data_IF_688080761870
#
_entry.id   IF_688080761870
#
_cell.length_a   1.000
_cell.length_b   1.000
_cell.length_c   1.000
_cell.angle_alpha   90.00
_cell.angle_beta   90.00
_cell.angle_gamma   90.00
#
_symmetry.space_group_name_H-M   'P 1'
#
loop_
_entity.id
_entity.type
_entity.pdbx_description
1 polymer ?
#
# COMPACT_ATOMS: atom_id res chain seq x y z
N UNK A 1 -6.13 -28.98 18.30
CA UNK A 1 -7.09 -29.58 17.00
C UNK A 1 -8.40 -30.08 16.81
N UNK A 2 -9.49 -29.89 16.12
CA UNK A 2 -10.70 -29.88 16.20
C UNK A 2 -10.78 -31.00 15.16
N UNK A 3 -11.65 -31.98 14.40
CA UNK A 3 -12.06 -32.50 13.87
C UNK A 3 -13.37 -31.87 13.41
N UNK A 4 -13.46 -31.07 12.73
CA UNK A 4 -14.76 -30.49 11.78
C UNK A 4 -14.86 -28.91 12.11
N UNK A 5 -16.08 -28.45 12.31
CA UNK A 5 -16.26 -26.73 12.34
C UNK A 5 -16.17 -26.11 13.76
N UNK A 6 -15.66 -25.13 13.96
CA UNK A 6 -14.93 -24.65 15.45
C UNK A 6 -16.20 -23.34 14.89
N UNK A 7 -15.93 -23.09 15.69
CA UNK A 7 -17.35 -21.75 16.45
C UNK A 7 -16.82 -21.50 17.69
N UNK A 8 -16.73 -19.91 17.95
CA UNK A 8 -15.56 -19.04 18.60
C UNK A 8 -16.75 -18.09 18.67
N UNK A 9 -17.74 -18.41 20.49
CA UNK A 9 -18.51 -17.70 20.17
C UNK A 9 -18.86 -16.38 21.06
N UNK A 10 -19.55 -15.58 20.82
CA UNK A 10 -19.85 -14.14 20.96
C UNK A 10 -19.24 -13.66 22.21
N UNK A 11 -18.37 -12.38 22.08
CA UNK A 11 -17.91 -11.47 23.59
C UNK A 11 -16.72 -12.62 24.31
N UNK A 12 -15.96 -13.66 23.56
CA UNK A 12 -15.18 -14.12 24.31
C UNK A 12 -14.10 -13.68 23.73
N UNK A 13 -13.12 -14.13 24.73
CA UNK A 13 -11.36 -14.02 24.09
C UNK A 13 -11.07 -15.15 24.56
N UNK A 14 -10.54 -16.40 23.28
CA UNK A 14 -9.87 -17.26 22.98
C UNK A 14 -8.33 -16.71 22.92
N UNK A 15 -7.15 -17.50 24.19
CA UNK A 15 -6.14 -17.61 24.44
C UNK A 15 -5.20 -18.89 23.26
N UNK A 16 -4.45 -18.61 22.46
CA UNK A 16 -3.94 -19.53 21.91
C UNK A 16 -4.80 -19.79 20.26
N UNK A 17 -4.19 -20.94 20.00
CA UNK A 17 -4.41 -21.21 18.13
C UNK A 17 -4.93 -22.01 17.61
N UNK A 18 -6.05 -21.35 16.65
CA UNK A 18 -7.17 -22.60 16.41
C UNK A 18 -6.43 -23.38 14.87
N UNK A 19 -6.76 -24.88 15.39
CA UNK A 19 -6.65 -25.44 14.15
C UNK A 19 -7.71 -26.31 14.10
N UNK A 20 -8.03 -26.37 12.85
CA UNK A 20 -9.53 -27.02 12.18
C UNK A 20 -9.34 -27.84 11.02
N UNK A 21 -10.06 -28.72 10.79
CA UNK A 21 -10.15 -29.89 9.64
C UNK A 21 -11.76 -29.35 8.84
N UNK A 22 -12.51 -27.82 9.45
CA UNK A 22 -13.13 -27.38 8.75
C UNK A 22 -13.10 -26.06 9.05
N UNK A 23 -14.68 -25.75 8.43
CA UNK A 23 -14.70 -24.21 8.89
C UNK A 23 -14.45 -23.40 10.21
N UNK A 24 -13.69 -22.23 10.17
CA UNK A 24 -13.86 -21.27 11.66
C UNK A 24 -14.61 -20.09 11.72
N UNK A 25 -15.37 -20.20 12.36
CA UNK A 25 -16.11 -18.89 12.40
C UNK A 25 -16.13 -18.29 13.85
N UNK A 26 -15.87 -16.88 14.13
CA UNK A 26 -15.38 -15.72 14.77
C UNK A 26 -16.40 -14.96 15.41
N UNK A 27 -17.53 -15.30 15.63
CA UNK A 27 -18.46 -14.64 16.12
C UNK A 27 -18.09 -13.25 16.85
N UNK A 28 -19.18 -12.39 16.64
CA UNK A 28 -19.48 -10.79 17.04
C UNK A 28 -18.72 -10.36 18.37
N UNK A 29 -17.71 -9.39 18.25
CA UNK A 29 -17.10 -9.10 19.13
C UNK A 29 -15.69 -10.49 19.51
N UNK A 30 -16.02 -11.51 19.27
CA UNK A 30 -15.22 -12.09 19.49
C UNK A 30 -13.83 -12.07 19.31
N UNK A 31 -12.56 -12.41 20.36
CA UNK A 31 -11.53 -12.14 19.93
C UNK A 31 -10.37 -13.25 19.71
N UNK A 32 -9.78 -13.60 19.34
CA UNK A 32 -8.68 -14.66 19.16
C UNK A 32 -7.00 -14.51 19.49
N UNK A 33 -6.42 -14.62 20.57
CA UNK A 33 -5.11 -14.10 20.23
C UNK A 33 -3.89 -14.65 19.85
N UNK A 34 -4.24 -16.01 19.14
CA UNK A 34 -3.22 -16.62 18.69
C UNK A 34 -3.81 -17.02 16.82
N UNK A 35 -3.25 -17.63 16.43
CA UNK A 35 -3.00 -18.11 14.98
C UNK A 35 -4.61 -18.99 14.43
N UNK A 36 -5.14 -18.89 13.43
CA UNK A 36 -6.17 -19.43 12.86
C UNK A 36 -5.73 -19.99 11.70
N UNK A 37 -5.94 -21.76 12.03
CA UNK A 37 -5.71 -22.42 10.32
C UNK A 37 -6.86 -22.92 10.34
N UNK A 38 -7.78 -23.41 9.04
CA UNK A 38 -8.66 -24.00 8.47
C UNK A 38 -8.41 -24.81 7.41
N UNK A 39 -9.19 -25.81 7.39
CA UNK A 39 -8.92 -26.33 5.51
C UNK A 39 -10.24 -25.84 5.03
N UNK A 40 -11.31 -25.60 5.64
CA UNK A 40 -12.32 -24.53 4.77
C UNK A 40 -12.16 -23.52 5.10
N UNK A 41 -13.79 -22.05 4.88
CA UNK A 41 -13.90 -21.19 4.57
C UNK A 41 -13.60 -20.28 6.78
N UNK A 42 -13.20 -19.50 6.75
CA UNK A 42 -13.15 -18.53 7.45
C UNK A 42 -13.81 -17.58 7.84
N UNK A 43 -15.05 -17.03 8.59
CA UNK A 43 -15.66 -15.90 8.75
C UNK A 43 -15.07 -15.42 10.16
N UNK A 44 -14.91 -14.30 10.09
CA UNK A 44 -15.20 -13.00 11.22
C UNK A 44 -16.26 -12.23 11.21
N UNK A 45 -16.76 -12.33 11.78
CA UNK A 45 -18.19 -11.33 12.26
C UNK A 45 -17.86 -10.14 12.07
N UNK A 46 -19.14 -9.54 13.00
CA UNK A 46 -18.72 -7.92 13.03
C UNK A 46 -18.59 -7.65 14.68
N UNK A 47 -16.81 -6.93 14.19
CA UNK A 47 -16.24 -6.39 15.07
C UNK A 47 -14.96 -7.89 16.02
N UNK A 48 -14.97 -9.12 15.09
CA UNK A 48 -14.48 -10.08 15.35
C UNK A 48 -12.97 -9.71 14.84
N UNK A 49 -11.71 -10.27 15.88
CA UNK A 49 -10.28 -9.36 15.93
C UNK A 49 -9.73 -11.27 15.98
N UNK A 50 -8.62 -10.85 15.40
CA UNK A 50 -7.81 -11.92 15.10
C UNK A 50 -6.31 -11.39 15.58
N UNK A 51 -5.44 -11.61 16.62
CA UNK A 51 -4.15 -11.01 16.90
C UNK A 51 -3.26 -11.61 16.16
N UNK A 52 -3.50 -13.05 15.41
CA UNK A 52 -2.50 -13.90 14.66
C UNK A 52 -2.78 -14.03 13.47
N UNK A 53 -2.03 -14.87 12.61
CA UNK A 53 -2.08 -15.16 11.42
C UNK A 53 -3.34 -15.66 11.03
N UNK A 54 -3.68 -15.57 9.88
CA UNK A 54 -4.85 -16.48 9.36
C UNK A 54 -4.44 -17.42 8.20
N UNK A 55 -4.59 -18.68 8.30
CA UNK A 55 -4.83 -19.25 6.68
C UNK A 55 -5.80 -20.36 6.88
N UNK A 56 -6.15 -20.15 5.54
CA UNK A 56 -7.04 -21.53 4.77
C UNK A 56 -7.14 -22.00 3.57
N UNK A 57 -7.54 -22.88 3.34
CA UNK A 57 -7.40 -23.44 2.01
C UNK A 57 -8.76 -23.01 1.51
N UNK A 58 -9.84 -22.55 2.26
CA UNK A 58 -11.03 -22.49 1.78
C UNK A 58 -11.06 -20.29 1.47
N UNK A 59 -12.21 -19.76 1.94
CA UNK A 59 -12.38 -18.45 1.81
C UNK A 59 -12.40 -17.72 3.28
N UNK A 60 -11.85 -16.76 2.80
CA UNK A 60 -12.09 -15.51 4.43
C UNK A 60 -12.76 -15.08 3.85
N UNK A 61 -13.49 -14.59 4.99
CA UNK A 61 -14.45 -13.38 4.83
C UNK A 61 -14.61 -12.36 6.56
N UNK A 62 -14.32 -11.39 6.28
CA UNK A 62 -14.53 -10.25 7.15
C UNK A 62 -15.73 -9.61 7.37
N UNK A 63 -16.62 -9.35 8.17
CA UNK A 63 -17.81 -8.29 8.38
C UNK A 63 -17.06 -7.27 8.98
N UNK A 64 -18.20 -6.50 8.68
CA UNK A 64 -17.92 -4.52 9.44
C UNK A 64 -17.18 -4.70 11.05
N UNK A 65 -16.10 -3.91 10.71
CA UNK A 65 -15.28 -3.94 11.96
C UNK A 65 -14.44 -4.89 12.40
N UNK A 66 -14.01 -6.52 11.55
CA UNK A 66 -13.92 -7.40 11.86
C UNK A 66 -11.96 -6.70 11.86
N UNK A 67 -11.02 -7.60 12.35
CA UNK A 67 -9.67 -6.98 11.98
C UNK A 67 -8.38 -8.08 12.39
N UNK A 68 -7.67 -8.06 11.57
CA UNK A 68 -6.71 -8.93 11.91
C UNK A 68 -5.37 -8.39 12.19
N UNK A 69 -4.36 -9.03 13.23
CA UNK A 69 -3.30 -8.08 13.89
C UNK A 69 -3.28 -7.57 14.46
N UNK A 70 -2.08 -6.64 14.91
CA UNK A 70 -1.90 -5.43 15.47
C UNK A 70 -0.76 -4.63 15.01
N UNK A 71 -0.88 -3.30 15.78
CA UNK A 71 -0.07 -1.92 14.74
C UNK A 71 1.49 -2.47 15.04
N UNK A 72 1.85 -3.34 16.24
CA UNK A 72 3.22 -3.40 16.07
C UNK A 72 3.89 -4.61 15.76
N UNK A 73 2.89 -5.57 15.55
CA UNK A 73 3.22 -7.00 14.50
C UNK A 73 2.73 -7.50 12.98
N UNK A 74 3.51 -7.66 12.51
CA UNK A 74 3.25 -8.29 11.08
C UNK A 74 2.54 -9.07 10.82
N UNK A 75 1.13 -9.17 10.49
CA UNK A 75 0.23 -10.40 10.87
C UNK A 75 0.39 -10.84 8.81
N UNK A 76 -0.37 -12.27 8.84
CA UNK A 76 -0.48 -12.82 7.42
C UNK A 76 -1.63 -13.35 7.36
N UNK A 77 -2.78 -12.76 6.31
CA UNK A 77 -3.86 -13.21 5.98
C UNK A 77 -4.09 -13.86 4.56
N UNK A 78 -3.93 -15.30 4.79
CA UNK A 78 -4.00 -16.04 3.72
C UNK A 78 -4.82 -17.23 3.30
N UNK A 79 -5.58 -16.86 1.84
CA UNK A 79 -6.68 -17.85 1.49
C UNK A 79 -6.00 -18.57 -0.10
N UNK A 80 -6.29 -19.65 0.14
CA UNK A 80 -6.56 -20.11 -1.11
C UNK A 80 -7.11 -19.85 -2.23
N UNK A 81 -8.46 -19.25 -1.68
CA UNK A 81 -9.50 -18.94 -2.70
C UNK A 81 -10.08 -17.51 -2.67
N UNK A 82 -11.22 -16.58 -1.89
CA UNK A 82 -11.21 -15.54 -1.71
C UNK A 82 -10.90 -14.53 -0.46
N UNK A 83 -10.37 -13.52 -0.63
CA UNK A 83 -10.65 -12.45 0.90
C UNK A 83 -11.75 -12.15 0.35
N UNK A 84 -12.89 -11.87 1.27
CA UNK A 84 -13.88 -10.88 1.07
C UNK A 84 -13.72 -9.75 2.06
N UNK A 85 -14.30 -8.50 2.07
CA UNK A 85 -14.22 -7.53 3.40
C UNK A 85 -15.15 -6.63 3.18
N UNK A 86 -16.52 -6.80 4.17
CA UNK A 86 -17.29 -5.86 4.38
C UNK A 86 -17.40 -4.81 5.31
N UNK A 87 -17.62 -3.79 5.04
CA UNK A 87 -17.57 -2.36 5.56
C UNK A 87 -15.99 -2.01 5.69
N UNK A 88 -16.12 -1.56 7.05
CA UNK A 88 -14.47 -0.98 7.82
C UNK A 88 -13.55 -1.92 8.11
N UNK A 89 -12.49 -2.45 7.90
CA UNK A 89 -11.80 -3.86 8.52
C UNK A 89 -10.44 -2.79 8.62
N UNK A 90 -9.49 -3.54 9.77
CA UNK A 90 -8.48 -3.52 9.50
C UNK A 90 -7.46 -5.03 9.80
N UNK A 91 -6.32 -4.67 8.86
CA UNK A 91 -5.50 -5.38 8.69
C UNK A 91 -4.32 -5.41 8.90
N UNK A 92 -3.33 -5.26 10.25
CA UNK A 92 -1.82 -5.03 10.12
C UNK A 92 -0.89 -5.93 10.02
N UNK A 93 -1.05 -6.16 8.43
CA UNK A 93 -0.35 -7.01 8.16
C UNK A 93 -0.12 -7.44 6.32
N UNK A 94 0.25 -8.87 5.50
CA UNK A 94 -0.03 -9.01 4.61
C UNK A 94 -1.36 -9.85 4.10
N UNK A 95 -1.87 -9.44 3.05
CA UNK A 95 -3.54 -9.99 3.10
C UNK A 95 -3.12 -10.84 1.13
N UNK A 96 -2.98 -12.43 1.42
CA UNK A 96 -3.06 -12.92 0.16
C UNK A 96 -4.09 -14.04 -0.03
N UNK A 97 -4.00 -14.34 -1.59
CA UNK A 97 -5.17 -15.08 -1.57
C UNK A 97 -4.91 -15.59 -3.15
N UNK A 98 -4.56 -17.19 -3.07
CA UNK A 98 -3.59 -17.50 -4.23
C UNK A 98 -4.41 -18.18 -5.08
N UNK A 99 -5.94 -18.11 -5.59
CA UNK A 99 -7.03 -18.54 -5.96
C UNK A 99 -7.59 -17.00 -7.02
N UNK A 100 -8.75 -17.24 -7.90
CA UNK A 100 -9.05 -15.98 -8.63
C UNK A 100 -9.63 -14.64 -7.53
N UNK A 101 -8.94 -14.85 -6.63
CA UNK A 101 -8.69 -14.12 -5.22
C UNK A 101 -9.48 -12.56 -5.37
N UNK A 102 -10.53 -12.35 -5.59
CA UNK A 102 -11.30 -11.18 -4.71
C UNK A 102 -11.54 -10.55 -3.49
N UNK A 103 -10.79 -9.20 -3.41
CA UNK A 103 -11.01 -8.78 -2.38
C UNK A 103 -12.29 -7.56 -2.33
N UNK A 104 -13.31 -7.89 -1.95
CA UNK A 104 -14.78 -7.15 -2.41
C UNK A 104 -15.09 -6.12 -0.84
N UNK A 105 -15.05 -5.31 -1.09
CA UNK A 105 -15.41 -4.07 0.10
C UNK A 105 -16.62 -3.40 -0.01
N UNK A 106 -17.72 -4.03 0.79
CA UNK A 106 -19.15 -3.64 1.32
C UNK A 106 -19.84 -2.74 -0.65
N UNK A 107 -20.12 -3.66 -1.71
CA UNK A 107 -20.74 -3.32 -2.46
C UNK A 107 -20.10 -2.47 -3.80
N UNK A 108 -19.07 -1.84 -3.86
CA UNK A 108 -18.12 -1.39 -4.25
C UNK A 108 -16.69 -1.86 -4.40
N UNK A 109 -16.34 -2.20 -5.76
CA UNK A 109 -15.17 -3.10 -6.42
C UNK A 109 -14.39 -1.78 -5.81
N UNK A 110 -13.76 -2.17 -4.56
CA UNK A 110 -12.28 -1.48 -4.50
C UNK A 110 -10.89 -1.82 -5.05
N UNK A 111 -10.82 -0.70 -5.85
CA UNK A 111 -9.77 -0.71 -6.53
C UNK A 111 -8.23 -1.62 -5.70
N UNK A 112 -8.21 -2.80 -6.21
CA UNK A 112 -7.19 -3.70 -5.95
C UNK A 112 -7.60 -5.19 -5.94
N UNK A 113 -7.50 -5.96 -7.05
CA UNK A 113 -7.55 -7.42 -7.15
C UNK A 113 -6.12 -7.30 -6.88
N UNK A 114 -5.63 -7.56 -5.92
CA UNK A 114 -4.51 -8.22 -5.30
C UNK A 114 -4.58 -9.94 -6.06
N UNK A 115 -4.26 -10.72 -7.53
CA UNK A 115 -4.22 -11.48 -7.74
C UNK A 115 -2.79 -12.18 -7.41
N UNK A 116 -2.80 -13.07 -6.80
CA UNK A 116 -1.61 -14.45 -7.02
C UNK A 116 -1.72 -15.19 -8.13
N UNK A 117 -0.97 -15.76 -8.48
CA UNK A 117 -0.26 -16.27 -9.87
C UNK A 117 -1.39 -17.22 -10.79
N UNK A 118 -2.31 -16.61 -11.49
CA UNK A 118 -3.02 -17.14 -12.52
C UNK A 118 -3.71 -16.35 -13.42
N UNK A 119 -3.32 -15.45 -14.07
CA UNK A 119 -3.94 -14.47 -14.29
C UNK A 119 -4.60 -12.81 -13.55
N UNK A 120 -3.49 -12.06 -13.47
CA UNK A 120 -3.92 -10.71 -13.19
C UNK A 120 -4.71 -9.77 -13.74
N UNK A 121 -5.92 -9.26 -13.73
CA UNK A 121 -5.91 -7.75 -13.80
C UNK A 121 -5.26 -6.74 -13.18
N UNK A 122 -4.10 -6.63 -13.16
CA UNK A 122 -3.57 -5.84 -12.11
C UNK A 122 -3.65 -4.43 -13.21
N UNK A 123 -3.69 -3.49 -12.82
CA UNK A 123 -3.60 -2.12 -13.21
C UNK A 123 -2.17 -1.97 -13.61
N UNK A 124 -1.83 -2.25 -14.33
CA UNK A 124 -0.16 -1.73 -14.91
C UNK A 124 0.13 -0.41 -14.73
N UNK A 125 -0.87 0.60 -15.06
CA UNK A 125 -0.83 1.63 -15.01
C UNK A 125 -2.16 2.43 -14.13
N UNK A 126 -1.83 3.01 -13.00
CA UNK A 126 -2.72 4.07 -12.20
C UNK A 126 -3.34 5.38 -12.98
N UNK A 127 -4.59 5.84 -13.41
CA UNK A 127 -4.77 6.69 -13.92
C UNK A 127 -6.52 7.49 -13.05
N UNK A 128 -6.36 8.60 -12.49
CA UNK A 128 -7.17 8.95 -11.67
C UNK A 128 -8.69 9.69 -12.54
N UNK A 129 -9.29 9.72 -12.23
CA UNK A 129 -10.56 10.28 -13.24
C UNK A 129 -10.69 11.98 -13.08
N UNK A 130 -10.47 12.07 -12.06
CA UNK A 130 -10.72 13.50 -11.85
C UNK A 130 -9.44 13.89 -10.10
N UNK A 131 -9.65 15.19 -10.00
CA UNK A 131 -8.56 15.76 -8.89
C UNK A 131 -9.37 15.14 -7.48
N UNK A 132 -10.93 14.75 -7.05
CA UNK A 132 -11.87 14.31 -6.45
C UNK A 132 -11.05 12.30 -6.03
N UNK A 133 -10.97 11.90 -7.14
CA UNK A 133 -10.73 10.51 -6.58
C UNK A 133 -9.60 10.42 -6.38
N UNK A 134 -8.43 11.55 -6.74
CA UNK A 134 -6.82 11.33 -5.95
C UNK A 134 -7.02 11.76 -4.85
N UNK A 135 -7.81 13.23 -4.43
CA UNK A 135 -7.74 13.66 -2.88
C UNK A 135 -8.54 12.78 -1.97
N UNK A 136 -9.21 11.38 -2.57
CA UNK A 136 -9.72 10.61 -1.57
C UNK A 136 -9.47 9.10 -1.51
N UNK A 137 -8.10 9.13 -2.10
CA UNK A 137 -7.37 7.95 -1.84
C UNK A 137 -7.34 7.91 -0.31
N UNK A 138 -7.29 6.99 0.48
CA UNK A 138 -7.10 6.57 2.00
C UNK A 138 -5.54 7.12 2.17
N UNK A 139 -5.48 6.75 3.61
CA UNK A 139 -3.85 7.10 4.34
C UNK A 139 -2.86 5.79 3.46
N UNK A 140 -3.40 4.84 3.13
CA UNK A 140 -2.59 3.91 2.90
C UNK A 140 -2.18 3.97 1.19
N UNK A 141 -2.72 4.82 0.34
CA UNK A 141 -2.52 5.13 -1.03
C UNK A 141 -2.58 3.93 -1.79
N UNK A 142 -1.07 3.48 -2.75
CA UNK A 142 -0.68 2.83 -3.61
C UNK A 142 0.53 2.22 -2.91
N UNK A 143 0.46 1.69 -1.44
CA UNK A 143 1.81 1.73 -0.83
C UNK A 143 1.89 0.30 -0.65
N UNK A 144 3.16 -0.26 -1.47
CA UNK A 144 3.78 -1.55 -1.14
C UNK A 144 2.95 -2.31 -2.48
N UNK A 145 1.97 -1.70 -3.46
CA UNK A 145 1.70 -2.25 -4.74
C UNK A 145 3.16 -2.57 -5.65
N UNK A 146 3.31 -3.81 -5.91
CA UNK A 146 4.34 -4.03 -6.74
C UNK A 146 3.97 -4.44 -8.03
N UNK A 147 2.61 -4.18 -8.77
CA UNK A 147 2.22 -4.44 -9.94
C UNK A 147 2.15 -3.27 -10.76
N UNK A 148 1.46 -2.13 -9.83
CA UNK A 148 1.88 -0.68 -10.84
C UNK A 148 3.04 -0.18 -11.10
N UNK A 149 2.85 -0.28 -12.08
CA UNK A 149 4.62 0.17 -13.17
C UNK A 149 4.32 1.88 -13.90
N UNK A 150 3.47 2.21 -13.97
CA UNK A 150 2.87 3.83 -14.36
C UNK A 150 2.05 4.40 -13.62
N UNK A 151 2.18 5.28 -13.37
CA UNK A 151 1.07 6.55 -12.24
C UNK A 151 1.13 7.71 -13.09
N UNK A 152 -0.08 8.12 -13.52
CA UNK A 152 -0.62 9.49 -13.92
C UNK A 152 -1.43 10.32 -12.91
N UNK A 153 -0.60 11.29 -12.21
CA UNK A 153 -1.02 12.15 -11.07
C UNK A 153 -1.99 12.95 -12.45
N UNK A 154 -3.49 13.26 -11.61
CA UNK A 154 -4.11 14.62 -12.54
C UNK A 154 -4.19 15.93 -11.91
N UNK A 155 -4.33 16.40 -13.45
CA UNK A 155 -4.49 17.84 -13.34
C UNK A 155 -4.71 18.42 -12.29
N UNK A 156 -4.38 19.68 -11.37
CA UNK A 156 -4.63 20.44 -10.62
C UNK A 156 -4.18 19.92 -9.23
N UNK A 157 -3.60 18.35 -8.99
CA UNK A 157 -3.20 18.13 -7.73
C UNK A 157 -2.10 18.55 -7.87
N UNK A 158 -1.84 19.56 -5.92
CA UNK A 158 -0.71 20.00 -5.83
C UNK A 158 -0.08 19.32 -4.81
N UNK A 159 -0.21 18.51 -4.08
CA UNK A 159 0.87 18.01 -3.70
C UNK A 159 0.51 16.07 -3.86
N UNK A 160 1.80 16.03 -3.62
CA UNK A 160 1.71 14.31 -3.81
C UNK A 160 1.67 13.55 -2.62
N UNK A 161 0.65 13.08 -1.77
CA UNK A 161 1.14 12.76 -0.12
C UNK A 161 2.00 11.84 0.52
N UNK A 162 2.24 12.04 1.46
CA UNK A 162 3.06 11.03 2.13
C UNK A 162 3.16 9.85 2.06
N UNK A 163 4.12 8.91 1.66
CA UNK A 163 4.26 7.51 1.89
C UNK A 163 2.90 7.15 0.62
N UNK A 164 2.59 7.76 -0.35
CA UNK A 164 1.37 7.86 -1.44
C UNK A 164 1.87 6.48 -2.12
N UNK A 165 2.89 6.29 -2.79
CA UNK A 165 3.67 5.14 -3.55
C UNK A 165 4.41 4.34 -2.89
N UNK A 166 4.54 4.42 -1.63
CA UNK A 166 5.89 4.11 -0.73
C UNK A 166 6.35 2.67 -0.72
N UNK A 167 7.06 1.73 -1.50
CA UNK A 167 7.07 0.79 -1.82
C UNK A 167 6.73 0.07 -3.35
N UNK A 168 6.39 0.77 -3.76
CA UNK A 168 5.84 0.40 -5.14
C UNK A 168 6.94 0.02 -6.41
N UNK A 169 7.70 -1.19 -6.11
CA UNK A 169 8.76 -1.51 -6.33
C UNK A 169 9.15 -1.91 -8.14
N UNK A 170 7.40 -2.36 -8.74
CA UNK A 170 7.60 -2.07 -10.07
C UNK A 170 7.22 -1.10 -10.64
N UNK A 171 6.96 0.44 -9.97
CA UNK A 171 6.75 1.95 -10.83
C UNK A 171 7.90 1.86 -11.15
N UNK A 172 7.66 1.81 -12.99
CA UNK A 172 8.77 2.49 -13.78
C UNK A 172 8.68 3.71 -14.07
N UNK A 173 7.69 4.35 -14.36
CA UNK A 173 6.89 5.79 -14.80
C UNK A 173 5.67 6.54 -14.18
N UNK A 174 6.52 7.94 -13.75
CA UNK A 174 5.44 8.79 -13.12
C UNK A 174 5.31 9.94 -13.84
N UNK A 175 4.17 10.27 -14.11
CA UNK A 175 3.38 11.44 -15.05
C UNK A 175 2.96 12.58 -13.78
N UNK A 176 3.49 13.56 -13.54
CA UNK A 176 3.21 14.73 -12.89
C UNK A 176 2.43 15.95 -13.77
N UNK A 177 1.78 16.06 -12.99
CA UNK A 177 1.12 17.71 -13.64
C UNK A 177 1.75 19.23 -12.89
N UNK A 178 1.68 19.75 -14.11
CA UNK A 178 2.52 21.00 -13.84
C UNK A 178 2.00 21.50 -12.48
N UNK A 179 0.69 21.65 -11.88
CA UNK A 179 0.32 22.20 -10.44
C UNK A 179 1.02 21.40 -9.42
N UNK A 180 1.62 20.50 -9.68
CA UNK A 180 1.95 19.75 -7.91
C UNK A 180 3.52 21.00 -7.35
N UNK A 181 3.48 21.00 -6.59
CA UNK A 181 4.21 22.16 -5.72
C UNK A 181 5.03 21.44 -4.49
N UNK A 182 4.27 20.32 -4.17
CA UNK A 182 4.88 19.58 -2.84
C UNK A 182 4.93 17.75 -2.92
N UNK A 183 6.32 17.51 -3.24
CA UNK A 183 6.35 16.26 -2.57
C UNK A 183 6.18 15.74 -1.04
N UNK A 184 5.32 15.27 -0.48
CA UNK A 184 5.60 14.97 0.62
C UNK A 184 6.63 13.41 1.43
N UNK A 185 6.57 13.85 2.48
CA UNK A 185 8.16 12.27 2.94
C UNK A 185 7.56 10.98 2.29
N UNK A 186 8.43 10.49 2.30
CA UNK A 186 8.36 9.23 1.55
C UNK A 186 7.46 8.66 0.65
N UNK A 187 7.24 9.78 -0.14
CA UNK A 187 5.69 9.65 -1.24
C UNK A 187 6.54 8.56 -2.57
N UNK A 188 7.39 8.65 -2.65
CA UNK A 188 8.24 7.15 -3.63
C UNK A 188 9.37 6.73 -2.83
N UNK A 189 9.34 6.27 -2.02
CA UNK A 189 10.80 5.64 -1.39
C UNK A 189 10.40 4.45 -1.70
N UNK A 190 11.34 3.81 -1.74
CA UNK A 190 11.69 2.09 -2.19
C UNK A 190 10.70 1.84 -3.60
N UNK A 191 10.85 2.79 -4.52
CA UNK A 191 10.29 2.43 -6.01
C UNK A 191 11.48 2.08 -6.53
N UNK A 192 11.80 1.13 -6.86
CA UNK A 192 12.93 0.50 -7.25
C UNK A 192 13.36 0.63 -8.48
N UNK A 193 12.40 0.57 -9.11
CA UNK A 193 12.91 0.67 -10.72
C UNK A 193 12.12 1.92 -11.53
N UNK A 194 11.93 3.29 -10.58
CA UNK A 194 11.45 4.38 -10.81
C UNK A 194 12.61 4.82 -11.38
N UNK A 195 12.31 4.95 -13.26
CA UNK A 195 13.60 5.68 -13.89
C UNK A 195 13.72 7.09 -14.40
N UNK A 196 12.67 7.70 -14.12
CA UNK A 196 12.09 8.76 -15.10
C UNK A 196 10.95 9.63 -14.32
N UNK A 197 10.94 11.00 -13.92
CA UNK A 197 9.25 11.07 -14.03
C UNK A 197 9.33 12.43 -14.97
N UNK A 198 8.24 12.44 -15.80
CA UNK A 198 8.31 13.23 -16.99
C UNK A 198 7.92 14.30 -16.82
N UNK A 199 8.71 15.79 -17.60
CA UNK A 199 8.09 16.68 -17.74
C UNK A 199 8.48 17.94 -16.66
N UNK A 200 9.71 17.62 -15.57
CA UNK A 200 10.25 18.23 -14.46
C UNK A 200 10.52 19.85 -14.87
N UNK A 201 10.90 19.99 -15.70
CA UNK A 201 11.36 21.55 -16.19
C UNK A 201 9.73 22.62 -15.81
N UNK A 202 8.77 22.01 -16.23
CA UNK A 202 7.15 22.71 -16.20
C UNK A 202 7.05 22.51 -14.46
N UNK A 203 7.41 21.72 -13.75
CA UNK A 203 6.60 21.82 -12.54
C UNK A 203 6.79 22.59 -12.08
N UNK A 204 6.04 23.18 -10.70
CA UNK A 204 5.92 24.17 -9.72
C UNK A 204 6.50 23.87 -8.47
N UNK A 205 6.89 22.33 -8.78
CA UNK A 205 7.87 21.40 -7.34
C UNK A 205 8.48 23.10 -6.31
N UNK A 206 7.77 23.23 -5.21
CA UNK A 206 8.56 24.07 -4.31
C UNK A 206 9.45 22.97 -3.29
N UNK A 207 8.92 21.78 -2.86
CA UNK A 207 10.10 21.47 -2.05
C UNK A 207 9.44 20.03 -2.27
N UNK A 208 10.47 18.96 -1.55
CA UNK A 208 10.59 17.77 -1.44
C UNK A 208 10.86 17.50 -0.44
N UNK A 209 10.02 16.40 0.38
CA UNK A 209 9.97 16.18 1.38
C UNK A 209 10.89 14.35 2.14
N UNK A 210 10.94 14.68 3.25
CA UNK A 210 12.48 13.71 3.96
C UNK A 210 12.05 12.07 3.67
N UNK A 211 13.23 11.62 2.77
CA UNK A 211 13.27 10.64 2.44
C UNK A 211 12.66 10.26 0.98
N UNK A 212 11.93 11.13 0.14
CA UNK A 212 10.87 11.24 -0.53
C UNK A 212 11.06 10.18 -2.06
N UNK A 213 12.08 9.92 -2.43
CA UNK A 213 12.95 8.97 -3.18
C UNK A 213 13.90 8.45 -2.94
N UNK A 214 14.09 8.00 -1.50
CA UNK A 214 15.07 6.74 -0.78
C UNK A 214 15.00 5.47 -1.43
N UNK A 215 15.91 4.90 -2.07
CA UNK A 215 16.09 3.41 -2.56
C UNK A 215 15.38 3.50 -3.79
N UNK A 216 15.38 4.93 -4.75
CA UNK A 216 15.38 4.69 -5.93
C UNK A 216 16.09 3.91 -6.48
N UNK A 217 16.44 3.36 -6.62
CA UNK A 217 17.69 2.25 -7.00
C UNK A 217 18.01 3.37 -9.32
N UNK A 218 16.99 2.39 -9.76
CA UNK A 218 16.93 2.97 -10.95
C UNK A 218 17.15 4.24 -12.10
N UNK A 219 16.64 5.47 -10.40
CA UNK A 219 16.53 6.79 -11.15
C UNK A 219 18.29 7.35 -11.65
N UNK A 220 18.51 7.63 -12.76
CA UNK A 220 19.71 7.66 -13.57
C UNK A 220 20.17 9.36 -13.04
N UNK A 221 18.83 10.17 -13.06
CA UNK A 221 19.40 11.51 -12.89
C UNK A 221 18.35 12.19 -12.60
N UNK A 222 18.56 13.09 -11.85
CA UNK A 222 17.83 13.97 -11.13
C UNK A 222 17.65 15.52 -11.78
N UNK A 223 16.60 15.81 -12.44
CA UNK A 223 16.37 17.50 -13.16
C UNK A 223 15.34 18.09 -11.91
N UNK A 224 16.04 19.22 -11.44
CA UNK A 224 15.61 19.88 -10.19
C UNK A 224 14.93 21.33 -10.99
N UNK A 225 13.39 21.69 -11.23
CA UNK A 225 12.89 22.54 -11.74
C UNK A 225 13.32 24.01 -10.96
N UNK A 226 13.15 25.16 -12.00
CA UNK A 226 13.68 26.36 -11.13
C UNK A 226 13.16 26.47 -9.66
N UNK A 227 11.98 26.61 -9.77
CA UNK A 227 10.72 26.60 -8.43
C UNK A 227 11.24 26.66 -7.04
N UNK A 228 12.07 24.85 -7.23
CA UNK A 228 12.34 24.18 -6.37
C UNK A 228 13.20 25.00 -5.07
N UNK A 229 12.81 25.06 -4.00
CA UNK A 229 13.31 25.71 -2.96
C UNK A 229 13.81 25.08 -1.70
N UNK A 230 13.22 23.78 -1.44
CA UNK A 230 14.15 22.79 -0.22
C UNK A 230 13.74 21.19 -0.81
N UNK A 231 14.96 21.13 -0.83
CA UNK A 231 15.18 19.40 -0.67
C UNK A 231 15.38 19.04 0.89
N UNK A 232 14.28 18.35 1.23
CA UNK A 232 14.91 17.88 2.64
C UNK A 232 15.74 16.52 3.00
N UNK A 233 16.04 15.94 4.48
CA UNK A 233 17.15 15.07 4.44
C UNK A 233 16.94 14.00 3.95
N UNK A 234 17.71 12.68 3.26
CA UNK A 234 17.54 11.88 2.78
C UNK A 234 16.52 11.56 1.70
N UNK A 235 16.40 12.59 1.08
CA UNK A 235 15.18 12.56 0.04
C UNK A 235 15.57 11.81 -1.27
N UNK A 236 16.81 11.55 -1.83
CA UNK A 236 17.51 10.75 -2.95
C UNK A 236 18.36 10.14 -2.44
N UNK A 237 18.29 9.62 -0.83
CA UNK A 237 19.28 7.95 -0.48
C UNK A 237 19.30 7.73 -0.98
N UNK A 238 20.22 6.51 -1.19
CA UNK A 238 20.97 5.03 -1.90
C UNK A 238 20.07 5.35 -2.88
N UNK A 239 20.00 6.46 -4.16
CA UNK A 239 19.35 6.18 -5.47
C UNK A 239 20.76 6.33 -6.19
N UNK A 240 21.39 5.16 -6.10
CA UNK A 240 22.93 4.25 -6.50
C UNK A 240 23.21 4.69 -7.80
N UNK A 241 22.41 4.98 -8.71
CA UNK A 241 21.91 5.03 -10.21
C UNK A 241 22.13 6.46 -10.25
N UNK A 242 21.83 7.43 -9.92
CA UNK A 242 22.05 8.91 -10.19
C UNK A 242 23.18 9.26 -10.51
N UNK A 243 23.81 9.60 -11.66
CA UNK A 243 25.21 10.12 -11.96
C UNK A 243 24.95 11.64 -12.20
N UNK A 244 23.53 11.58 -12.37
CA UNK A 244 23.58 13.19 -13.28
C UNK A 244 22.44 14.06 -12.38
N UNK A 245 22.93 15.21 -11.67
CA UNK A 245 21.53 16.54 -11.09
C UNK A 245 22.06 17.57 -11.99
N UNK A 246 20.77 18.07 -12.33
CA UNK A 246 20.16 19.32 -13.32
C UNK A 246 19.68 20.19 -13.27
N UNK A 247 20.66 20.98 -13.15
CA UNK A 247 19.56 22.50 -12.58
C UNK A 247 19.92 23.60 -13.48
N UNK A 248 19.27 24.89 -13.30
CA UNK A 248 19.45 25.73 -14.14
C UNK A 248 20.15 26.79 -13.30
N UNK A 249 20.55 28.00 -14.69
CA UNK A 249 21.83 29.23 -13.46
C UNK A 249 20.19 30.06 -12.42
N UNK A 250 19.13 29.78 -13.41
CA UNK A 250 18.05 30.53 -12.58
C UNK A 250 17.38 29.72 -10.92
N UNK A 251 17.60 28.53 -10.61
CA UNK A 251 17.35 27.90 -9.67
C UNK A 251 17.06 28.56 -8.57
N UNK A 252 16.13 28.14 -7.81
CA UNK A 252 15.76 29.03 -6.60
C UNK A 252 16.06 28.37 -5.08
N UNK A 253 16.49 27.37 -5.62
CA UNK A 253 17.12 26.13 -4.74
C UNK A 253 17.73 26.81 -3.42
N UNK A 254 17.39 26.56 -1.84
CA UNK A 254 17.87 27.29 -0.97
C UNK A 254 18.48 26.55 0.01
N UNK A 255 18.03 25.26 0.08
CA UNK A 255 18.42 24.18 1.49
C UNK A 255 18.38 23.06 1.08
N UNK A 256 19.53 22.15 1.40
CA UNK A 256 19.78 20.96 0.86
C UNK A 256 19.75 19.90 2.37
N UNK A 257 18.62 19.26 2.48
CA UNK A 257 19.06 18.69 3.69
C UNK A 257 19.69 17.48 4.23
N UNK A 258 20.13 17.21 5.24
CA UNK A 258 21.16 16.02 5.51
C UNK A 258 21.06 14.93 4.76
N UNK A 259 22.23 14.09 4.10
CA UNK A 259 22.29 12.77 3.32
C UNK A 259 21.12 13.16 2.19
N UNK A 260 20.76 14.03 1.64
CA UNK A 260 20.29 14.30 0.84
C UNK A 260 20.52 13.33 -0.72
N UNK A 261 21.57 13.24 -1.07
CA UNK A 261 21.85 12.52 -2.12
C UNK A 261 23.37 11.03 -1.77
N UNK A 262 23.09 10.93 -0.43
CA UNK A 262 24.07 9.90 0.37
C UNK A 262 23.87 7.93 -0.61
#
# INVERSE_FOLDING_TARGET
>A
ISRGDIKVIEDIILQGDIHSDGSVRIMENASVLGNIFAENDILLEKNATVLGNIFTQGNIIFEEGASAGQPDKITSVVARETITFYGSNYVYGYVISQGSGKILKSDREIFGEYCFPGEPVHKEKITFQDLSEYENVDFQGFRGDIYVKEAVIPEGASVIPKSQFFGCRSLEKLHLPESVSVIEDYAFADCHVLKVWESIEKLSLKSVGISAFENCYALEFVSLPDSLTVIEGAAFAECVSVNKLIFSDTSLLKEIGDHAFR
#
